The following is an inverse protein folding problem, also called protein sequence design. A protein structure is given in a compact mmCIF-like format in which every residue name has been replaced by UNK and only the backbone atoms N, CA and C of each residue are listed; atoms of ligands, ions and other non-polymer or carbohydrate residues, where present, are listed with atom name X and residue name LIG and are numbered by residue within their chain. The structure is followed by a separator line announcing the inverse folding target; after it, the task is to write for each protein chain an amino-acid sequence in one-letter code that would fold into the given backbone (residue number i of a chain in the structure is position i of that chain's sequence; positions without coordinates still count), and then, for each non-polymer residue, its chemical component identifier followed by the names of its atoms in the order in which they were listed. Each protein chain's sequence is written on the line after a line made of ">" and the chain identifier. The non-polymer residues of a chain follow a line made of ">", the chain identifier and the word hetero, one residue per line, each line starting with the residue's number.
data_IF_263549063604
#
_entry.id   IF_263549063604
#
_cell.length_a   1.000
_cell.length_b   1.000
_cell.length_c   1.000
_cell.angle_alpha   90.00
_cell.angle_beta   90.00
_cell.angle_gamma   90.00
#
_symmetry.space_group_name_H-M   'P 1'
#
loop_
_entity.id
_entity.type
_entity.pdbx_description
1 polymer ?
#
# COMPACT_ATOMS: atom_id res chain seq x y z
N UNK A 1 6.88 3.94 -21.32
CA UNK A 1 5.68 3.94 -21.41
C UNK A 1 5.23 3.47 -19.80
N UNK A 2 4.28 4.04 -19.23
CA UNK A 2 4.17 3.61 -17.51
C UNK A 2 3.62 2.26 -17.88
N UNK A 3 4.25 1.91 -16.73
CA UNK A 3 4.21 0.22 -16.52
C UNK A 3 2.71 0.11 -16.02
N UNK A 4 1.50 0.06 -17.07
CA UNK A 4 0.02 0.21 -16.88
C UNK A 4 -0.07 -1.62 -15.91
N UNK A 5 0.31 -2.14 -15.77
CA UNK A 5 0.71 -3.19 -15.51
C UNK A 5 1.00 -3.02 -13.54
N UNK A 6 1.90 -2.44 -13.37
CA UNK A 6 2.34 -2.02 -11.63
C UNK A 6 0.78 -1.39 -11.29
N UNK A 7 0.18 0.41 -12.33
CA UNK A 7 -0.73 0.53 -11.49
C UNK A 7 -2.00 -0.01 -11.79
N UNK A 8 -2.24 -1.20 -12.36
CA UNK A 8 -3.34 -2.54 -12.25
C UNK A 8 -3.65 -2.91 -11.47
N UNK A 9 -2.03 -3.20 -10.41
CA UNK A 9 -1.67 -3.84 -9.75
C UNK A 9 -2.25 -3.26 -8.46
N UNK A 10 -1.65 -1.97 -8.40
CA UNK A 10 -2.08 -0.98 -7.52
C UNK A 10 -3.76 -0.76 -7.04
N UNK A 11 -4.47 -1.12 -8.20
CA UNK A 11 -5.48 -0.54 -8.17
C UNK A 11 -6.70 -1.70 -7.63
N UNK A 12 -5.99 -2.51 -7.78
CA UNK A 12 -6.30 -3.95 -6.91
C UNK A 12 -6.28 -4.50 -5.84
N UNK A 13 -5.25 -3.91 -5.41
CA UNK A 13 -4.92 -4.41 -4.03
C UNK A 13 -6.18 -3.70 -3.19
N UNK A 14 -6.26 -4.42 -1.93
CA UNK A 14 -6.72 -3.93 -0.37
C UNK A 14 -6.06 -2.94 0.26
N UNK A 15 -6.58 -2.24 0.92
CA UNK A 15 -6.10 -1.23 2.26
C UNK A 15 -4.65 -1.72 2.97
N UNK A 16 -5.13 -3.01 3.16
CA UNK A 16 -4.40 -3.87 4.00
C UNK A 16 -3.46 -4.56 3.03
N UNK A 17 -3.48 -5.10 1.67
CA UNK A 17 -2.07 -5.88 1.01
C UNK A 17 -1.48 -4.63 1.06
N UNK A 18 -1.86 -2.92 0.34
CA UNK A 18 -1.31 -1.67 0.44
C UNK A 18 -0.47 -1.58 1.68
N UNK A 19 -0.72 -1.55 3.00
CA UNK A 19 -0.11 -1.60 4.06
C UNK A 19 0.75 -2.39 4.46
N UNK A 20 0.83 -3.80 4.31
CA UNK A 20 1.51 -4.66 4.22
C UNK A 20 2.49 -4.62 3.31
N UNK A 21 2.30 -4.32 1.99
CA UNK A 21 3.38 -4.12 1.41
C UNK A 21 4.67 -3.13 1.59
N UNK A 22 3.51 -1.99 1.76
CA UNK A 22 4.91 -0.63 2.51
C UNK A 22 5.27 -0.89 3.45
N UNK A 23 4.96 -2.12 4.37
CA UNK A 23 5.37 -1.95 5.94
C UNK A 23 6.94 -3.05 5.66
N UNK A 24 6.63 -3.90 4.63
CA UNK A 24 7.39 -5.06 4.48
C UNK A 24 8.41 -5.05 3.78
N UNK A 25 7.88 -4.30 2.56
CA UNK A 25 8.85 -4.38 1.21
C UNK A 25 10.66 -3.96 1.59
N UNK A 26 11.36 -4.28 0.65
CA UNK A 26 12.71 -4.10 0.97
C UNK A 26 12.96 -2.34 0.53
N UNK A 27 13.71 -1.51 1.11
CA UNK A 27 14.02 -0.34 0.46
C UNK A 27 14.25 -0.23 -0.95
N UNK A 28 13.66 0.94 -1.97
CA UNK A 28 13.84 0.69 -3.48
C UNK A 28 13.28 -0.09 -4.01
N UNK A 29 12.50 -0.69 -3.26
CA UNK A 29 11.14 -1.20 -4.27
C UNK A 29 10.22 -0.69 -5.27
N UNK A 30 10.12 -1.41 -6.47
CA UNK A 30 9.73 -0.67 -7.71
C UNK A 30 8.17 -0.10 -7.47
N UNK A 31 8.10 -0.91 -6.84
CA UNK A 31 6.18 -0.36 -6.53
C UNK A 31 6.52 1.35 -5.88
N UNK A 32 7.42 1.94 -5.16
CA UNK A 32 7.85 2.54 -4.77
C UNK A 32 8.54 4.44 -4.67
N UNK A 33 8.99 3.88 -6.58
CA UNK A 33 9.49 4.53 -7.45
C UNK A 33 9.35 5.48 -8.27
N UNK A 34 9.02 6.46 -8.44
CA UNK A 34 9.36 7.45 -9.42
C UNK A 34 7.36 7.81 -9.67
N UNK A 35 6.80 7.65 -10.27
CA UNK A 35 5.40 7.65 -10.82
C UNK A 35 4.87 6.72 -10.30
N UNK A 36 5.11 5.38 -10.33
CA UNK A 36 4.37 4.08 -9.41
C UNK A 36 4.81 4.77 -8.17
N UNK A 37 5.91 4.96 -7.82
CA UNK A 37 5.91 5.27 -6.36
C UNK A 37 4.35 6.46 -6.17
N UNK A 38 4.76 7.78 -6.34
CA UNK A 38 3.33 8.28 -6.15
C UNK A 38 1.96 8.62 -6.75
N UNK A 39 1.78 7.74 -7.79
CA UNK A 39 0.19 6.59 -7.45
C UNK A 39 0.06 6.12 -7.04
N UNK A 40 1.14 5.02 -6.34
CA UNK A 40 0.59 4.07 -4.99
C UNK A 40 0.34 4.84 -3.37
N UNK A 41 1.15 6.01 -3.40
CA UNK A 41 0.49 7.03 -2.18
C UNK A 41 0.14 7.30 -2.44
N UNK A 42 -0.73 7.61 -3.35
CA UNK A 42 -2.10 8.59 -3.79
C UNK A 42 -3.48 7.70 -3.07
N UNK A 43 -3.18 6.26 -3.94
CA UNK A 43 -4.23 5.39 -4.15
C UNK A 43 -4.14 5.34 -2.57
N UNK A 44 -2.66 4.46 -1.82
CA UNK A 44 -3.22 4.19 -0.75
C UNK A 44 -3.53 5.45 0.42
N UNK A 45 -3.56 6.45 0.39
CA UNK A 45 -4.33 7.44 0.92
C UNK A 45 -6.01 7.63 0.85
N UNK A 46 -6.43 7.48 -0.61
CA UNK A 46 -7.84 7.38 -0.74
C UNK A 46 -8.38 6.09 0.23
N UNK A 47 -7.54 5.01 0.18
CA UNK A 47 -8.13 3.81 0.60
C UNK A 47 -8.13 4.69 2.30
N UNK A 48 -6.76 5.00 2.98
CA UNK A 48 -6.78 5.16 4.24
C UNK A 48 -8.23 6.24 5.19
N UNK A 49 -8.54 6.79 3.60
CA UNK A 49 -9.21 7.95 3.94
C UNK A 49 -11.07 7.31 4.10
N UNK A 50 -11.01 6.39 3.50
CA UNK A 50 -12.29 5.22 3.81
C UNK A 50 -12.27 4.43 5.07
N UNK A 51 -11.56 4.66 5.59
CA UNK A 51 -11.31 3.20 7.28
C UNK A 51 -11.43 4.53 8.12
N UNK A 52 -11.81 3.97 9.15
CA UNK A 52 -11.90 4.75 10.49
C UNK A 52 -10.27 4.39 11.63
N UNK A 53 -10.03 5.31 12.28
CA UNK A 53 -8.76 5.45 12.50
C UNK A 53 -8.07 3.89 13.61
N UNK A 54 -9.25 3.53 14.20
CA UNK A 54 -9.71 2.38 14.53
C UNK A 54 -9.16 1.08 13.82
N UNK A 55 -9.78 1.13 12.90
CA UNK A 55 -9.78 0.18 11.60
C UNK A 55 -8.11 0.09 11.15
N UNK A 56 -8.04 1.44 10.38
CA UNK A 56 -6.08 1.44 10.41
C UNK A 56 -4.90 0.79 11.82
N UNK A 57 -5.30 1.50 12.70
CA UNK A 57 -4.43 0.95 14.01
C UNK A 57 -5.17 -0.62 14.25
N UNK A 58 -6.03 -1.66 14.11
CA UNK A 58 -5.89 -2.81 13.84
C UNK A 58 -5.59 -3.55 12.70
N UNK A 59 -5.32 -3.19 11.93
CA UNK A 59 -4.81 -3.48 10.92
C UNK A 59 -3.12 -3.12 10.54
N UNK A 60 -2.55 -2.47 11.11
CA UNK A 60 -1.33 -1.89 11.28
C UNK A 60 -0.55 -2.85 12.35
N UNK A 61 -1.44 -3.59 13.30
CA UNK A 61 -1.16 -4.00 14.30
C UNK A 61 -1.09 -5.87 13.96
N UNK A 62 -2.16 -6.14 13.08
CA UNK A 62 -2.12 -7.96 12.30
C UNK A 62 -1.08 -7.50 11.26
N UNK A 63 -0.73 -6.76 10.74
CA UNK A 63 0.37 -6.75 9.93
C UNK A 63 1.69 -7.15 10.75
N UNK A 64 1.72 -5.57 11.50
CA UNK A 64 3.02 -5.93 12.43
C UNK A 64 3.22 -7.30 13.24
N UNK A 65 2.08 -7.75 13.56
CA UNK A 65 2.34 -9.21 14.36
C UNK A 65 2.54 -10.41 13.44
N UNK A 66 1.99 -10.57 12.42
CA UNK A 66 2.12 -11.45 11.46
C UNK A 66 3.38 -11.50 10.80
N UNK A 67 4.35 -10.39 10.47
CA UNK A 67 5.81 -10.11 9.76
C UNK A 67 6.67 -10.64 10.85
N UNK A 68 6.46 -11.83 11.24
CA UNK A 68 7.58 -12.68 12.00
C UNK A 68 7.49 -13.73 11.16
#
# INVERSE_FOLDING_TARGET
>A
MIDDSMKNKIDSMDYESMLALWRNAPAGHPMFQGEIGNYYSQVMAEKRSKVTNSEHSATSKRIGWEGR
#
